data_IF_135685142545
#
_entry.id   IF_135685142545
#
_cell.length_a   1.000
_cell.length_b   1.000
_cell.length_c   1.000
_cell.angle_alpha   90.00
_cell.angle_beta   90.00
_cell.angle_gamma   90.00
#
_symmetry.space_group_name_H-M   'P 1'
#
loop_
_entity.id
_entity.type
_entity.pdbx_description
1 polymer ?
#
# COMPACT_ATOMS: atom_id res chain seq x y z
N UNK A 1 -24.04 -4.10 8.86
CA UNK A 1 -24.45 -4.83 7.39
C UNK A 1 -25.09 -4.36 6.89
N UNK A 2 -24.81 -4.41 5.48
CA UNK A 2 -24.97 -4.18 4.57
C UNK A 2 -25.02 -5.14 3.00
N UNK A 3 -26.18 -5.26 2.68
CA UNK A 3 -26.32 -6.32 1.24
C UNK A 3 -27.03 -8.31 1.81
N UNK A 4 -27.48 -8.27 3.02
CA UNK A 4 -27.63 -9.32 4.03
C UNK A 4 -29.29 -9.13 3.96
N UNK A 5 -29.82 -8.88 3.35
CA UNK A 5 -31.21 -8.47 3.56
C UNK A 5 -32.11 -8.84 5.05
N UNK A 6 -32.98 -9.58 5.48
CA UNK A 6 -33.15 -9.06 6.77
C UNK A 6 -32.18 -8.34 7.78
N UNK A 7 -30.91 -8.52 7.91
CA UNK A 7 -29.81 -8.39 8.72
C UNK A 7 -29.04 -6.86 8.32
N UNK A 8 -29.73 -6.52 6.94
CA UNK A 8 -29.02 -5.34 6.97
C UNK A 8 -29.83 -3.98 7.99
N UNK A 9 -28.37 -3.17 8.36
CA UNK A 9 -28.62 -1.81 9.11
C UNK A 9 -28.18 -2.60 10.83
N UNK A 10 -28.47 -3.59 10.90
CA UNK A 10 -27.92 -4.18 12.32
C UNK A 10 -26.43 -4.23 12.55
N UNK A 11 -26.24 -3.78 13.48
CA UNK A 11 -24.47 -3.98 14.37
C UNK A 11 -24.48 -5.01 14.08
N UNK A 12 -22.75 -5.64 14.30
CA UNK A 12 -22.37 -6.36 13.98
C UNK A 12 -22.86 -7.91 15.33
N UNK A 13 -22.62 -7.10 16.37
CA UNK A 13 -23.56 -7.98 18.07
C UNK A 13 -24.49 -8.37 17.28
N UNK A 14 -25.78 -7.47 16.85
CA UNK A 14 -27.24 -7.35 16.99
C UNK A 14 -27.30 -8.58 15.87
N UNK A 15 -26.52 -8.29 14.65
CA UNK A 15 -26.23 -9.57 13.53
C UNK A 15 -25.83 -11.12 14.14
N UNK A 16 -25.19 -11.08 14.64
CA UNK A 16 -24.25 -12.17 15.57
C UNK A 16 -25.80 -13.29 16.53
N UNK A 17 -26.60 -12.62 16.58
CA UNK A 17 -27.65 -13.16 17.77
C UNK A 17 -28.33 -13.27 16.81
N UNK A 18 -29.27 -12.25 15.87
CA UNK A 18 -30.35 -12.71 14.97
C UNK A 18 -29.70 -13.81 14.20
N UNK A 19 -29.10 -14.26 13.26
CA UNK A 19 -28.35 -15.24 12.27
C UNK A 19 -28.19 -16.13 13.27
N UNK A 20 -27.61 -16.69 14.29
CA UNK A 20 -28.06 -17.83 15.33
C UNK A 20 -29.56 -18.14 15.94
N UNK A 21 -30.61 -17.46 15.77
CA UNK A 21 -31.77 -17.62 16.38
C UNK A 21 -32.54 -17.87 14.87
N UNK A 22 -32.41 -16.98 13.60
CA UNK A 22 -32.81 -17.32 12.45
C UNK A 22 -32.29 -18.69 12.22
N UNK A 23 -31.02 -19.51 12.45
CA UNK A 23 -31.09 -20.35 11.87
C UNK A 23 -31.57 -21.79 12.85
N UNK A 24 -31.67 -21.32 14.43
CA UNK A 24 -32.82 -21.92 15.11
C UNK A 24 -34.23 -22.48 14.65
N UNK A 25 -34.72 -21.60 14.42
CA UNK A 25 -35.82 -21.20 13.71
C UNK A 25 -36.65 -21.91 12.65
N UNK A 26 -35.56 -21.39 11.31
CA UNK A 26 -35.13 -23.23 10.67
C UNK A 26 -34.84 -24.01 10.40
N UNK A 27 -34.47 -24.53 11.57
CA UNK A 27 -33.69 -26.25 11.80
C UNK A 27 -32.69 -26.25 11.21
N UNK A 28 -31.95 -25.71 10.82
CA UNK A 28 -30.51 -25.23 9.96
C UNK A 28 -29.26 -24.95 11.45
N UNK A 29 -29.39 -24.92 12.55
CA UNK A 29 -28.12 -24.88 13.75
C UNK A 29 -28.69 -26.12 14.32
N UNK A 30 -27.13 -26.68 14.69
CA UNK A 30 -26.83 -27.85 14.93
C UNK A 30 -26.53 -27.65 16.30
N UNK A 31 -25.56 -26.94 17.19
CA UNK A 31 -25.59 -26.60 18.23
C UNK A 31 -24.52 -25.40 18.74
N UNK A 32 -24.28 -24.81 19.38
CA UNK A 32 -23.71 -23.38 19.72
C UNK A 32 -22.81 -24.37 20.78
N UNK A 33 -21.42 -23.40 20.95
CA UNK A 33 -20.24 -23.68 21.93
C UNK A 33 -19.63 -23.17 21.93
N UNK A 34 -19.20 -23.00 23.52
CA UNK A 34 -17.78 -21.71 24.02
C UNK A 34 -16.87 -22.09 22.89
N UNK A 35 -16.11 -20.93 22.37
CA UNK A 35 -14.95 -20.85 21.37
C UNK A 35 -14.05 -20.03 21.53
N UNK A 36 -12.63 -20.30 22.65
CA UNK A 36 -11.77 -19.61 23.34
C UNK A 36 -10.87 -19.18 22.12
N UNK A 37 -10.43 -18.24 21.55
CA UNK A 37 -9.64 -17.72 20.17
C UNK A 37 -9.48 -15.68 20.44
N UNK A 38 -8.23 -15.37 19.81
CA UNK A 38 -7.32 -14.19 20.75
C UNK A 38 -8.13 -13.36 19.14
N UNK A 39 -8.96 -12.54 19.41
CA UNK A 39 -9.71 -11.31 18.61
C UNK A 39 -8.57 -9.68 18.31
N UNK A 40 -8.13 -9.88 17.32
CA UNK A 40 -7.48 -8.63 16.87
C UNK A 40 -8.34 -7.77 17.80
N UNK A 41 -8.05 -6.03 18.46
CA UNK A 41 -8.21 -4.83 18.91
C UNK A 41 -7.31 -3.82 17.75
N UNK A 42 -8.15 -3.30 17.85
CA UNK A 42 -7.52 -1.41 17.63
C UNK A 42 -6.64 -0.99 18.57
N UNK A 43 -6.22 -0.36 18.18
CA UNK A 43 -4.80 -0.85 19.61
C UNK A 43 -5.05 1.01 20.15
N UNK A 44 -5.65 2.07 19.23
CA UNK A 44 -5.82 3.60 19.75
C UNK A 44 -7.13 3.65 20.19
N UNK A 45 -8.72 2.63 20.02
CA UNK A 45 -10.12 2.49 20.73
C UNK A 45 -10.60 1.02 21.53
N UNK A 46 -9.51 0.20 21.01
CA UNK A 46 -9.69 -1.12 21.35
C UNK A 46 -11.12 -1.97 20.92
N UNK A 47 -11.82 -1.74 19.95
CA UNK A 47 -12.79 -2.41 19.22
C UNK A 47 -12.48 -3.18 18.65
N UNK A 48 -12.63 -4.33 18.39
CA UNK A 48 -12.58 -5.06 17.64
C UNK A 48 -12.80 -5.31 16.36
N UNK A 49 -11.50 -5.82 15.94
CA UNK A 49 -11.46 -5.74 14.09
C UNK A 49 -12.05 -7.02 13.48
N UNK A 50 -12.81 -6.57 12.67
CA UNK A 50 -13.42 -7.67 11.75
C UNK A 50 -12.64 -7.52 9.99
N UNK A 51 -12.68 -8.56 9.36
CA UNK A 51 -12.21 -8.23 8.12
C UNK A 51 -13.35 -7.87 7.11
N UNK A 52 -13.11 -6.69 6.52
CA UNK A 52 -14.22 -5.88 5.69
C UNK A 52 -13.72 -6.04 4.27
N UNK A 53 -14.27 -5.86 3.20
CA UNK A 53 -14.04 -5.92 1.94
C UNK A 53 -14.33 -4.59 1.38
N UNK A 54 -13.37 -3.83 0.85
CA UNK A 54 -13.05 -2.11 0.48
C UNK A 54 -12.46 -2.12 -1.05
N UNK A 55 -12.75 -1.22 -1.84
CA UNK A 55 -11.82 -0.88 -2.94
C UNK A 55 -10.66 -0.11 -2.19
N UNK A 56 -9.79 -0.48 -2.64
CA UNK A 56 -8.43 -0.21 -2.23
C UNK A 56 -7.56 0.19 -3.59
N UNK A 57 -6.02 1.10 -3.54
CA UNK A 57 -5.21 1.10 -4.58
C UNK A 57 -4.51 -0.03 -4.18
N UNK A 58 -3.89 -0.44 -5.09
CA UNK A 58 -2.67 -1.33 -5.67
C UNK A 58 -1.10 -1.15 -6.42
N UNK A 59 -0.10 -1.33 -5.92
CA UNK A 59 0.71 -1.71 -6.68
C UNK A 59 0.84 -2.69 -7.42
N UNK A 60 0.90 -3.50 -8.64
CA UNK A 60 0.95 -4.33 -9.09
C UNK A 60 2.35 -4.64 -9.24
N UNK A 61 2.90 -5.18 -8.40
CA UNK A 61 4.73 -5.66 -8.11
C UNK A 61 5.19 -7.04 -9.21
N UNK A 62 4.46 -7.64 -9.51
CA UNK A 62 5.09 -8.42 -10.54
C UNK A 62 5.77 -7.88 -11.63
N UNK A 63 5.66 -6.47 -12.37
CA UNK A 63 6.76 -5.83 -13.52
C UNK A 63 8.26 -5.02 -12.80
N UNK A 64 7.82 -4.98 -11.42
CA UNK A 64 8.94 -3.87 -10.49
C UNK A 64 9.76 -5.28 -9.80
N UNK A 65 9.53 -6.40 -9.46
CA UNK A 65 10.26 -7.39 -8.80
C UNK A 65 11.18 -7.87 -9.78
N UNK A 66 11.22 -8.02 -10.69
CA UNK A 66 11.94 -9.05 -11.49
C UNK A 66 13.38 -8.01 -11.58
N UNK A 67 13.88 -7.17 -12.04
CA UNK A 67 14.82 -6.30 -12.05
C UNK A 67 15.45 -5.78 -10.66
N UNK A 68 14.25 -5.10 -9.63
CA UNK A 68 14.93 -5.20 -8.28
C UNK A 68 15.61 -6.52 -7.80
N UNK A 69 15.38 -7.44 -8.16
CA UNK A 69 15.65 -8.83 -8.26
C UNK A 69 17.21 -9.12 -8.46
N UNK A 70 16.98 -8.72 -9.78
CA UNK A 70 18.52 -8.95 -10.53
C UNK A 70 19.19 -8.00 -10.15
N UNK A 71 18.96 -6.99 -9.46
CA UNK A 71 20.03 -5.71 -9.18
C UNK A 71 20.98 -6.41 -7.89
N UNK A 72 20.13 -7.00 -7.21
CA UNK A 72 21.11 -7.68 -6.14
C UNK A 72 21.92 -8.91 -6.55
N UNK A 73 21.19 -9.87 -6.90
CA UNK A 73 21.49 -11.14 -7.95
C UNK A 73 22.74 -11.16 -8.59
N UNK A 74 22.79 -9.89 -9.38
CA UNK A 74 23.76 -9.23 -10.29
C UNK A 74 25.20 -8.88 -9.44
N UNK A 75 24.96 -8.70 -8.00
CA UNK A 75 25.95 -7.95 -7.42
C UNK A 75 26.11 -6.18 -7.40
N UNK A 76 25.44 -5.96 -8.64
CA UNK A 76 25.17 -4.59 -8.38
C UNK A 76 24.93 -4.13 -6.93
N UNK A 77 24.02 -4.33 -6.35
CA UNK A 77 23.52 -3.90 -4.85
C UNK A 77 24.16 -4.84 -3.96
N UNK A 78 24.83 -4.73 -3.08
CA UNK A 78 25.09 -5.54 -1.71
C UNK A 78 24.96 -5.67 -0.80
N UNK A 79 24.48 -6.44 0.13
CA UNK A 79 24.16 -6.19 1.89
C UNK A 79 25.01 -6.55 2.59
N UNK A 80 25.38 -5.57 3.60
CA UNK A 80 26.48 -5.54 4.32
C UNK A 80 25.29 -5.40 6.13
N UNK A 81 25.54 -6.72 6.62
CA UNK A 81 26.55 -7.92 6.40
C UNK A 81 25.61 -9.11 5.40
N UNK A 82 26.65 -8.94 4.63
CA UNK A 82 25.87 -10.56 3.38
C UNK A 82 24.43 -11.40 4.02
N UNK A 83 24.47 -11.58 5.17
CA UNK A 83 23.46 -12.56 5.42
C UNK A 83 21.90 -11.75 5.16
N UNK A 84 21.58 -10.86 5.15
CA UNK A 84 20.50 -10.20 4.69
C UNK A 84 20.48 -10.45 3.12
N UNK A 85 20.91 -10.37 2.39
CA UNK A 85 20.74 -10.44 0.86
C UNK A 85 19.41 -11.66 1.21
N UNK A 86 20.33 -12.90 2.06
CA UNK A 86 18.66 -13.84 1.93
C UNK A 86 18.21 -13.28 1.84
N UNK A 87 17.34 -12.78 3.16
CA UNK A 87 16.19 -11.89 3.42
C UNK A 87 15.14 -11.04 2.62
N UNK A 88 16.48 -10.14 1.95
CA UNK A 88 16.10 -9.53 1.17
C UNK A 88 15.20 -10.30 -0.56
N UNK A 89 16.22 -11.23 -0.44
CA UNK A 89 15.54 -12.10 -1.99
C UNK A 89 14.38 -12.88 -2.10
N UNK A 90 14.33 -13.52 -0.29
CA UNK A 90 13.02 -14.52 0.08
C UNK A 90 11.44 -13.44 0.78
N UNK A 91 11.82 -12.58 0.61
CA UNK A 91 10.81 -11.54 0.56
C UNK A 91 10.55 -11.12 -1.07
N UNK A 92 11.35 -10.56 -1.64
CA UNK A 92 11.00 -10.44 -3.28
C UNK A 92 10.34 -11.77 -4.04
N UNK A 93 10.60 -12.96 -3.36
CA UNK A 93 9.87 -14.40 -3.97
C UNK A 93 8.49 -14.54 -3.68
N UNK A 94 8.38 -13.60 -2.76
CA UNK A 94 7.00 -14.10 -1.59
C UNK A 94 6.30 -12.72 -1.94
N UNK A 95 6.67 -11.42 -2.60
CA UNK A 95 5.90 -10.26 -2.55
C UNK A 95 4.85 -10.31 -3.18
N UNK A 96 3.67 -9.71 -2.78
CA UNK A 96 2.54 -9.73 -3.29
C UNK A 96 1.88 -8.44 -3.99
N UNK A 97 1.10 -8.25 -4.41
CA UNK A 97 0.60 -6.88 -4.97
C UNK A 97 0.40 -5.73 -3.61
N UNK A 98 0.90 -4.90 -4.16
CA UNK A 98 1.40 -3.86 -2.46
C UNK A 98 -0.03 -2.74 -2.44
N UNK A 99 -1.22 -3.19 -1.46
CA UNK A 99 -2.11 -1.80 -0.95
C UNK A 99 -1.29 -0.70 -0.32
N UNK A 100 -2.11 0.25 -1.34
CA UNK A 100 -0.86 1.77 -1.23
C UNK A 100 -1.91 2.80 -0.43
N UNK A 101 -3.01 2.39 -0.53
CA UNK A 101 -4.12 3.15 0.13
C UNK A 101 -4.14 3.28 1.65
N UNK A 102 -4.39 4.25 2.36
CA UNK A 102 -4.46 4.38 4.16
C UNK A 102 -5.98 5.38 4.46
N UNK A 103 -6.49 4.56 4.96
CA UNK A 103 -8.00 5.47 5.57
C UNK A 103 -7.68 6.28 6.94
N UNK A 104 -6.83 7.07 6.47
CA UNK A 104 -6.30 8.02 7.64
C UNK A 104 -6.50 9.46 7.56
N UNK A 105 -6.99 10.49 8.36
CA UNK A 105 -6.96 12.17 8.40
C UNK A 105 -5.61 12.62 8.27
N UNK A 106 -4.33 11.97 8.41
CA UNK A 106 -3.48 12.56 7.88
C UNK A 106 -2.24 12.00 7.18
N UNK A 107 -2.14 12.91 6.45
CA UNK A 107 -0.88 11.70 5.27
C UNK A 107 -0.98 12.60 4.03
N UNK A 108 0.15 12.21 2.82
CA UNK A 108 -0.19 12.68 1.14
C UNK A 108 -1.35 12.20 0.82
N UNK A 109 -2.72 12.94 0.39
CA UNK A 109 -3.64 12.56 -0.58
C UNK A 109 -3.43 11.56 -1.52
N UNK A 110 -4.02 10.30 -1.97
CA UNK A 110 -3.66 9.78 -2.94
C UNK A 110 -4.66 10.86 -4.05
N UNK A 111 -3.77 11.14 -5.19
CA UNK A 111 -4.03 12.68 -6.87
C UNK A 111 -4.94 11.96 -7.60
N UNK A 112 -5.61 10.96 -7.59
CA UNK A 112 -7.13 10.70 -8.00
C UNK A 112 -8.02 11.24 -8.17
N UNK A 113 -8.08 11.91 -8.79
CA UNK A 113 -9.85 12.81 -9.29
C UNK A 113 -10.86 12.13 -10.02
N UNK A 114 -11.86 12.14 -9.43
CA UNK A 114 -13.09 11.00 -10.44
C UNK A 114 -14.27 12.35 -10.65
N UNK A 115 -14.69 12.40 -11.85
CA UNK A 115 -16.07 13.23 -11.72
C UNK A 115 -16.82 12.40 -11.86
N UNK A 116 -18.42 13.16 -11.53
CA UNK A 116 -19.47 12.29 -11.04
C UNK A 116 -20.35 12.43 -12.21
N UNK A 117 -20.23 13.24 -13.65
CA UNK A 117 -21.25 14.40 -14.60
C UNK A 117 -20.46 12.70 -15.44
N UNK A 118 -19.57 12.73 -15.87
CA UNK A 118 -19.00 11.66 -16.92
C UNK A 118 -18.09 9.95 -17.00
N UNK A 119 -18.04 10.00 -15.34
CA UNK A 119 -17.21 9.09 -14.97
C UNK A 119 -16.01 8.78 -15.20
N UNK A 120 -15.32 10.11 -15.55
CA UNK A 120 -13.90 10.14 -15.76
C UNK A 120 -12.66 10.17 -14.29
N UNK A 121 -12.03 9.34 -15.07
CA UNK A 121 -11.12 9.55 -13.30
C UNK A 121 -9.55 9.31 -14.13
N UNK A 122 -8.63 10.18 -13.35
CA UNK A 122 -7.27 10.08 -13.84
C UNK A 122 -6.67 10.97 -12.51
N UNK A 123 -5.42 10.81 -12.39
CA UNK A 123 -4.41 11.26 -11.71
C UNK A 123 -3.66 12.40 -12.24
N UNK A 124 -3.83 13.61 -11.30
CA UNK A 124 -3.62 14.97 -11.34
C UNK A 124 -1.97 15.55 -10.47
N UNK A 125 -1.42 16.15 -11.27
CA UNK A 125 -0.10 16.82 -11.08
C UNK A 125 -1.05 17.95 -9.82
N UNK A 126 -1.87 18.66 -10.35
CA UNK A 126 -2.54 19.85 -9.48
C UNK A 126 -4.23 19.71 -8.83
N UNK A 127 -4.77 19.99 -8.40
CA UNK A 127 -6.02 19.90 -7.61
C UNK A 127 -6.84 20.78 -8.94
N UNK A 128 -7.86 20.02 -8.77
CA UNK A 128 -8.98 20.81 -9.95
C UNK A 128 -10.38 20.72 -9.26
N UNK A 129 -11.16 21.71 -9.93
CA UNK A 129 -12.58 21.49 -9.65
C UNK A 129 -13.54 21.53 -10.58
N UNK A 130 -13.02 21.49 -11.74
CA UNK A 130 -13.25 21.32 -13.39
C UNK A 130 -12.69 19.85 -13.65
N UNK A 131 -13.84 18.93 -14.47
CA UNK A 131 -13.40 18.10 -15.44
C UNK A 131 -12.70 18.05 -16.07
N UNK A 132 -11.26 17.45 -16.86
CA UNK A 132 -10.36 18.22 -17.53
C UNK A 132 -11.68 17.36 -19.34
N UNK A 133 -12.38 16.33 -18.78
CA UNK A 133 -12.76 15.69 -20.27
C UNK A 133 -13.84 16.10 -20.48
N UNK A 134 -15.40 16.93 -19.74
CA UNK A 134 -16.51 17.46 -19.77
C UNK A 134 -16.74 18.59 -19.00
N UNK A 135 -15.94 19.31 -18.66
CA UNK A 135 -15.80 20.71 -18.27
C UNK A 135 -16.67 20.41 -16.74
N UNK A 136 -17.52 19.76 -16.36
CA UNK A 136 -18.43 19.64 -15.06
C UNK A 136 -17.55 20.00 -13.94
N UNK A 137 -18.32 20.42 -13.15
CA UNK A 137 -18.38 20.67 -11.80
C UNK A 137 -18.10 19.79 -10.65
N UNK A 138 -18.55 18.23 -10.81
CA UNK A 138 -19.34 17.81 -9.79
C UNK A 138 -17.40 16.53 -9.74
N UNK A 139 -16.40 17.54 -9.48
CA UNK A 139 -15.32 16.55 -9.61
C UNK A 139 -14.98 16.74 -7.69
N UNK A 140 -14.66 15.14 -7.97
CA UNK A 140 -13.95 14.67 -6.34
C UNK A 140 -12.21 14.27 -6.14
N UNK A 141 -12.05 14.57 -5.57
CA UNK A 141 -10.63 13.87 -5.39
C UNK A 141 -11.13 12.50 -4.23
N UNK A 142 -9.53 11.71 -4.37
CA UNK A 142 -10.10 9.94 -3.83
C UNK A 142 -9.80 11.22 -2.08
N UNK A 143 -10.25 10.21 -1.44
CA UNK A 143 -10.39 10.47 0.10
C UNK A 143 -9.34 9.53 0.74
N UNK A 144 -8.36 8.67 0.63
CA UNK A 144 -7.87 8.18 1.13
C UNK A 144 -6.06 8.66 0.85
N UNK A 145 -4.99 8.16 1.67
CA UNK A 145 -4.02 8.77 1.83
C UNK A 145 -3.11 7.59 1.40
N UNK A 146 -1.51 8.04 0.66
CA UNK A 146 -1.22 7.22 0.34
C UNK A 146 -0.39 6.23 1.44
N UNK A 147 0.09 5.35 1.40
CA UNK A 147 1.06 4.62 2.53
C UNK A 147 2.54 5.53 2.55
N UNK A 148 3.03 6.04 4.07
CA UNK A 148 4.23 6.50 4.03
C UNK A 148 5.69 6.15 3.36
N UNK A 149 5.45 4.63 2.91
CA UNK A 149 6.56 3.74 2.54
C UNK A 149 6.12 4.34 1.16
N UNK A 150 5.17 4.94 0.44
CA UNK A 150 5.54 5.24 -0.94
C UNK A 150 5.43 6.05 -1.59
N UNK A 151 5.99 7.64 -0.64
CA UNK A 151 6.91 8.60 -1.15
C UNK A 151 7.82 8.53 -0.53
N UNK A 152 8.27 7.88 0.32
CA UNK A 152 10.05 7.55 1.31
C UNK A 152 10.76 6.64 0.34
N UNK A 153 10.21 5.95 -0.22
CA UNK A 153 10.86 5.08 -1.68
C UNK A 153 11.39 6.02 -2.70
N UNK A 154 11.22 6.72 -2.97
CA UNK A 154 11.50 8.02 -4.13
C UNK A 154 13.18 8.76 -2.76
N UNK A 155 13.13 8.83 -1.82
CA UNK A 155 13.52 9.65 -0.76
C UNK A 155 15.06 9.82 -1.79
N UNK A 156 16.12 9.12 -1.94
CA UNK A 156 17.07 9.50 -2.71
C UNK A 156 17.62 10.40 -4.14
N UNK A 157 16.52 10.25 -4.78
CA UNK A 157 16.32 10.90 -6.46
C UNK A 157 15.42 11.87 -6.38
N UNK A 158 14.40 12.10 -5.46
CA UNK A 158 13.16 13.33 -5.23
C UNK A 158 13.41 14.23 -4.84
N UNK A 159 14.50 14.08 -3.79
CA UNK A 159 15.10 15.33 -2.45
C UNK A 159 16.23 15.82 -3.49
N UNK A 160 16.34 15.23 -4.78
CA UNK A 160 17.93 15.55 -5.42
C UNK A 160 16.94 16.53 -7.21
N UNK A 161 15.57 16.80 -6.81
CA UNK A 161 14.72 17.16 -7.93
C UNK A 161 14.13 16.77 -8.39
N UNK A 162 14.43 15.06 -8.76
CA UNK A 162 13.33 14.27 -9.83
C UNK A 162 11.97 14.64 -9.33
N UNK A 163 11.19 14.55 -10.71
CA UNK A 163 11.38 14.26 -11.99
C UNK A 163 12.26 15.74 -13.15
N UNK A 164 12.97 16.06 -12.27
CA UNK A 164 13.46 17.08 -13.40
C UNK A 164 14.66 16.32 -13.66
N UNK A 165 15.98 16.73 -14.57
CA UNK A 165 16.81 16.40 -14.76
C UNK A 165 18.20 17.20 -13.92
N UNK A 166 18.21 17.78 -12.50
CA UNK A 166 18.84 18.48 -11.88
C UNK A 166 20.62 18.76 -11.99
N UNK A 167 21.72 19.20 -12.07
CA UNK A 167 22.73 19.04 -11.58
C UNK A 167 23.20 17.96 -10.47
N UNK A 168 21.96 18.27 -9.22
CA UNK A 168 22.69 17.65 -7.97
C UNK A 168 21.87 16.19 -8.20
N UNK A 169 20.62 15.87 -9.06
CA UNK A 169 20.07 14.33 -9.01
C UNK A 169 21.27 13.83 -10.12
N UNK A 170 22.38 14.47 -10.93
CA UNK A 170 23.46 14.24 -11.59
C UNK A 170 24.52 13.72 -11.50
N UNK A 171 25.20 14.52 -10.02
CA UNK A 171 25.80 13.95 -9.44
C UNK A 171 26.11 13.44 -8.10
N UNK A 172 24.68 12.89 -7.89
CA UNK A 172 24.68 12.38 -6.07
C UNK A 172 23.46 10.99 -6.90
N UNK A 173 23.23 10.47 -7.68
CA UNK A 173 22.37 9.50 -8.23
C UNK A 173 23.51 8.37 -9.18
N UNK A 174 23.77 7.44 -8.67
CA UNK A 174 23.51 6.63 -7.87
C UNK A 174 24.26 7.18 -6.50
N UNK A 175 23.43 7.16 -5.41
CA UNK A 175 24.33 7.09 -3.87
C UNK A 175 25.34 6.00 -3.62
N UNK A 176 26.49 6.08 -2.86
CA UNK A 176 27.25 5.46 -2.75
C UNK A 176 26.77 4.01 -1.82
N UNK A 177 25.89 4.72 -0.69
CA UNK A 177 25.51 3.47 0.28
C UNK A 177 24.14 3.76 1.01
N UNK A 178 23.32 2.85 1.16
CA UNK A 178 22.35 3.26 2.46
C UNK A 178 22.60 2.33 3.38
N UNK A 179 22.28 3.64 4.73
CA UNK A 179 22.47 3.09 6.37
C UNK A 179 21.52 3.28 6.76
N UNK A 180 21.10 2.02 7.03
CA UNK A 180 19.29 1.16 7.62
C UNK A 180 19.53 0.55 8.47
N UNK A 181 18.31 -0.18 8.84
CA UNK A 181 17.95 -1.06 9.85
C UNK A 181 17.17 -2.37 9.22
N UNK A 182 17.43 -3.81 9.79
CA UNK A 182 16.50 -4.74 9.40
C UNK A 182 15.13 -4.95 9.25
N UNK A 183 14.79 -4.52 9.96
CA UNK A 183 13.67 -4.21 10.32
C UNK A 183 12.55 -3.49 8.72
N UNK A 184 13.25 -2.64 8.20
CA UNK A 184 12.65 -2.01 6.77
C UNK A 184 13.22 -2.42 5.99
N UNK A 185 13.92 -3.73 5.68
CA UNK A 185 14.55 -3.79 4.54
C UNK A 185 13.21 -4.11 3.33
N UNK A 186 12.08 -4.80 3.64
CA UNK A 186 11.05 -5.09 3.31
C UNK A 186 10.52 -3.72 2.97
N UNK A 187 10.23 -2.80 4.08
CA UNK A 187 9.46 -1.83 3.79
C UNK A 187 9.56 -0.74 3.25
N UNK A 188 11.29 -0.40 3.24
CA UNK A 188 11.78 0.87 2.30
C UNK A 188 12.77 0.31 1.58
N UNK A 189 14.22 -0.64 2.01
CA UNK A 189 14.83 -1.09 1.04
C UNK A 189 14.80 -1.69 -0.56
N UNK A 190 13.94 -2.24 -0.35
CA UNK A 190 13.32 -3.00 -1.17
C UNK A 190 12.61 -2.80 -2.80
N UNK A 191 11.53 -1.59 -2.14
CA UNK A 191 10.52 -0.61 -2.52
C UNK A 191 11.44 1.03 -3.08
N UNK A 192 12.52 1.34 -2.44
CA UNK A 192 13.33 2.25 -2.84
C UNK A 192 14.24 1.14 -4.23
N UNK A 193 14.54 0.00 -4.05
CA UNK A 193 15.19 -0.51 -5.57
C UNK A 193 14.08 -0.60 -6.32
N UNK A 194 12.54 -1.47 -6.22
CA UNK A 194 11.31 -1.24 -7.38
C UNK A 194 11.63 0.16 -8.22
N UNK A 195 11.46 1.31 -6.93
CA UNK A 195 11.04 2.58 -6.79
C UNK A 195 12.19 3.20 -8.44
N UNK A 196 13.14 3.01 -8.18
CA UNK A 196 14.70 3.47 -8.75
C UNK A 196 14.31 2.92 -9.98
N UNK A 197 14.52 1.34 -10.37
CA UNK A 197 14.60 0.63 -11.12
C UNK A 197 13.62 0.83 -12.44
N UNK A 198 12.39 1.18 -11.81
CA UNK A 198 11.30 1.45 -12.65
C UNK A 198 11.17 2.87 -13.03
N UNK A 199 11.67 4.07 -12.20
CA UNK A 199 11.50 5.25 -12.38
C UNK A 199 12.92 5.80 -13.40
N UNK A 200 13.85 5.18 -12.95
CA UNK A 200 15.56 6.03 -13.55
C UNK A 200 15.86 4.94 -14.24
N UNK A 201 15.79 3.48 -14.61
CA UNK A 201 16.27 2.47 -15.18
C UNK A 201 17.90 1.94 -14.65
N UNK A 202 17.86 2.64 -13.50
CA UNK A 202 19.53 2.50 -12.89
C UNK A 202 19.26 2.08 -10.99
N UNK A 203 19.89 2.06 -10.77
CA UNK A 203 20.18 1.10 -9.03
C UNK A 203 20.26 2.73 -7.93
N UNK A 204 19.77 2.75 -7.16
CA UNK A 204 19.65 3.98 -6.56
C UNK A 204 20.97 4.17 -5.48
N UNK A 205 21.76 2.94 -4.82
CA UNK A 205 22.93 2.85 -4.28
C UNK A 205 23.66 1.52 -4.62
N UNK A 206 24.79 1.42 -3.90
CA UNK A 206 25.79 0.33 -4.45
C UNK A 206 25.80 -0.56 -3.19
N UNK A 207 25.51 -0.20 -1.96
CA UNK A 207 25.75 -0.89 -0.54
C UNK A 207 24.49 -0.58 0.24
N UNK A 208 24.29 -1.58 1.14
CA UNK A 208 23.29 -1.91 2.08
C UNK A 208 23.40 -1.87 3.16
N UNK A 209 23.83 -1.32 4.37
CA UNK A 209 24.65 -1.50 5.58
C UNK A 209 23.34 -1.41 6.89
N UNK A 210 23.23 -2.89 7.16
CA UNK A 210 22.36 -2.78 7.86
C UNK A 210 22.96 -3.33 9.66
#
# INVERSE_FOLDING_TARGET
>A
VEGYGQFTGMSREECREAVVAWFEEHGLLDHVEDHHHSVMHCYRCDSALEPWLSEQWFVAVDKLKGPATEAVTSGNIKFHPERWTQSYLTWMENLKDWCISRQLWWGHRIPVFYCEDCGWEDALMEDTDVCPKCGGHHVRQDEDVLDTWFSSQLWTFATQGWPDNTELLKGHHPTAALFTARDIIALWVARMIMASTYFLDEIQFHDVVI
#
